data_IF_174023989886
#
_entry.id   IF_174023989886
#
_cell.length_a   1.000
_cell.length_b   1.000
_cell.length_c   1.000
_cell.angle_alpha   90.00
_cell.angle_beta   90.00
_cell.angle_gamma   90.00
#
_symmetry.space_group_name_H-M   'P 1'
#
loop_
_entity.id
_entity.type
_entity.pdbx_description
1 polymer ?
#
# COMPACT_ATOMS: atom_id res chain seq x y z
N UNK A 1 18.27 9.14 -8.01
CA UNK A 1 17.03 9.35 -9.40
C UNK A 1 16.11 8.94 -8.69
N UNK A 2 14.61 9.22 -9.28
CA UNK A 2 13.61 9.89 -8.31
C UNK A 2 13.34 7.80 -8.73
N UNK A 3 13.07 7.24 -7.92
CA UNK A 3 12.57 5.82 -7.93
C UNK A 3 10.86 5.99 -7.78
N UNK A 4 10.24 5.97 -9.50
CA UNK A 4 9.25 5.77 -9.68
C UNK A 4 8.72 3.76 -9.64
N UNK A 5 7.86 3.88 -8.77
CA UNK A 5 7.38 2.29 -9.05
C UNK A 5 6.25 2.39 -10.26
N UNK A 6 6.43 1.57 -11.04
CA UNK A 6 5.46 0.85 -12.48
C UNK A 6 4.04 0.22 -11.05
N UNK A 7 2.63 0.45 -11.75
CA UNK A 7 1.68 0.53 -11.12
C UNK A 7 1.52 -1.62 -10.73
N UNK A 8 2.52 -1.89 -10.28
CA UNK A 8 2.10 -3.35 -9.79
C UNK A 8 3.58 -3.50 -8.43
N UNK A 9 4.68 -2.46 -8.82
CA UNK A 9 5.81 -2.61 -7.70
C UNK A 9 5.49 -2.40 -6.31
N UNK A 10 4.60 -2.23 -5.94
CA UNK A 10 3.81 -1.78 -4.62
C UNK A 10 2.80 -3.17 -4.12
N UNK A 11 2.61 -4.17 -5.22
CA UNK A 11 1.33 -4.96 -4.75
C UNK A 11 1.90 -5.97 -3.37
N UNK A 12 3.24 -6.34 -3.31
CA UNK A 12 3.71 -7.42 -2.44
C UNK A 12 4.35 -6.47 -1.31
N UNK A 13 4.35 -5.44 -1.59
CA UNK A 13 4.84 -4.32 0.05
C UNK A 13 3.56 -4.45 0.76
N UNK A 14 2.32 -3.70 -0.10
CA UNK A 14 1.10 -3.96 0.88
C UNK A 14 0.67 -5.12 1.70
N UNK A 15 0.75 -6.38 1.02
CA UNK A 15 0.39 -7.14 1.01
C UNK A 15 1.68 -8.06 2.22
N UNK A 16 2.25 -7.59 2.37
CA UNK A 16 3.88 -7.84 3.52
C UNK A 16 2.83 -7.11 4.46
N UNK A 17 2.75 -5.82 3.91
CA UNK A 17 2.45 -4.29 5.38
C UNK A 17 0.94 -5.23 6.24
N UNK A 18 0.05 -5.59 5.49
CA UNK A 18 -1.53 -6.11 6.10
C UNK A 18 -1.04 -7.91 6.55
N UNK A 19 0.03 -8.55 6.32
CA UNK A 19 0.58 -10.08 7.25
C UNK A 19 1.44 -9.18 8.49
N UNK A 20 1.91 -8.20 8.63
CA UNK A 20 3.20 -7.58 9.24
C UNK A 20 2.51 -6.85 10.61
N UNK A 21 1.17 -6.66 10.12
CA UNK A 21 0.14 -5.97 11.02
C UNK A 21 -1.13 -6.82 11.27
N UNK A 22 -1.26 -8.03 11.26
CA UNK A 22 -2.13 -8.96 11.88
C UNK A 22 -2.85 -9.18 10.91
N UNK A 23 -3.36 -8.76 9.70
CA UNK A 23 -3.98 -8.83 8.75
C UNK A 23 -5.31 -8.14 8.98
N UNK A 24 -5.43 -7.01 9.19
CA UNK A 24 -6.47 -5.90 8.78
C UNK A 24 -5.49 -4.46 9.60
N UNK A 25 -5.24 -3.36 8.88
CA UNK A 25 -4.86 -2.29 8.89
C UNK A 25 -5.54 -0.92 8.13
N UNK A 26 -5.21 -0.19 8.98
CA UNK A 26 -5.82 1.57 8.00
C UNK A 26 -4.92 1.48 7.15
N UNK A 27 -5.41 2.74 6.32
CA UNK A 27 -4.86 3.39 5.35
C UNK A 27 -3.99 3.89 5.66
N UNK A 28 -3.26 4.53 6.58
CA UNK A 28 -1.97 5.26 7.36
C UNK A 28 -1.17 4.19 8.01
N UNK A 29 -1.50 2.78 8.63
CA UNK A 29 -0.98 1.83 9.24
C UNK A 29 -0.13 1.09 7.82
N UNK A 30 -0.86 1.04 7.13
CA UNK A 30 -0.50 0.08 5.38
C UNK A 30 1.00 1.04 4.99
N UNK A 31 0.39 2.42 4.67
CA UNK A 31 1.20 3.40 4.72
C UNK A 31 2.70 3.05 4.88
N UNK A 32 2.68 3.62 6.22
CA UNK A 32 3.94 3.58 7.35
C UNK A 32 4.81 2.09 7.44
N UNK A 33 3.92 1.28 7.59
CA UNK A 33 4.34 0.02 6.87
C UNK A 33 5.04 -0.56 5.82
N UNK A 34 4.31 -0.21 4.99
CA UNK A 34 5.12 -0.45 3.30
C UNK A 34 6.23 0.59 2.91
N UNK A 35 6.14 1.86 3.95
CA UNK A 35 7.50 2.75 3.32
C UNK A 35 8.43 2.16 4.05
N UNK A 36 8.12 1.88 5.58
CA UNK A 36 9.32 0.87 5.86
C UNK A 36 10.11 -0.28 5.72
N UNK A 37 8.90 -0.82 4.64
CA UNK A 37 9.75 -2.43 3.77
C UNK A 37 10.31 -1.88 2.98
N UNK A 38 9.91 -0.80 2.35
CA UNK A 38 10.45 -0.24 0.92
C UNK A 38 12.19 0.31 1.12
N UNK A 39 11.93 0.91 2.64
CA UNK A 39 13.60 1.40 3.19
C UNK A 39 13.48 2.76 2.21
N UNK A 40 12.61 3.30 2.34
CA UNK A 40 12.30 5.11 1.65
C UNK A 40 12.85 5.78 2.34
N UNK A 41 13.52 6.78 1.94
CA UNK A 41 13.83 8.15 2.75
C UNK A 41 12.82 8.90 2.36
N UNK A 42 12.68 9.93 3.62
CA UNK A 42 11.82 11.17 3.67
C UNK A 42 11.41 12.02 2.30
N UNK A 43 12.46 11.90 2.02
CA UNK A 43 12.68 13.11 0.73
C UNK A 43 11.77 11.86 -0.49
N UNK A 44 11.92 10.97 -0.33
CA UNK A 44 10.99 10.08 -1.61
C UNK A 44 9.74 9.96 -0.90
N UNK A 45 9.33 9.78 0.45
CA UNK A 45 8.11 9.61 0.85
C UNK A 45 7.49 10.88 0.92
N UNK A 46 7.79 12.24 0.93
CA UNK A 46 7.41 13.25 0.92
C UNK A 46 7.22 13.68 -1.08
N UNK A 47 7.48 13.59 -2.17
CA UNK A 47 7.40 13.43 -3.20
C UNK A 47 5.65 13.46 -3.59
N UNK A 48 5.55 14.89 -4.21
CA UNK A 48 4.45 15.26 -4.16
C UNK A 48 3.77 14.01 -5.82
N UNK A 49 2.51 13.46 -5.75
CA UNK A 49 2.19 12.94 -6.81
C UNK A 49 2.18 13.69 -8.02
N UNK A 50 0.99 15.25 -7.90
CA UNK A 50 0.97 16.23 -8.89
C UNK A 50 1.63 17.11 -8.59
N UNK A 51 1.56 18.10 -9.36
CA UNK A 51 2.11 19.97 -8.98
C UNK A 51 0.87 20.34 -8.14
N UNK A 52 0.74 21.05 -6.64
CA UNK A 52 -0.18 21.81 -6.23
C UNK A 52 -0.39 21.23 -4.69
N UNK A 53 -0.60 21.99 -4.02
CA UNK A 53 -1.00 21.81 -2.64
C UNK A 53 -1.50 21.46 -1.90
N UNK A 54 -2.76 20.05 -2.44
CA UNK A 54 -3.71 19.05 -1.87
C UNK A 54 -3.04 17.97 -2.71
N UNK A 55 -2.39 17.59 -3.13
CA UNK A 55 -2.06 16.16 -3.78
C UNK A 55 -1.18 15.67 -2.92
N UNK A 56 -1.74 14.29 -2.84
CA UNK A 56 -1.27 12.64 -2.25
C UNK A 56 0.30 12.70 -2.94
N UNK A 57 0.95 12.21 -1.71
CA UNK A 57 2.51 11.88 -1.70
C UNK A 57 2.36 10.72 -2.98
N UNK A 58 3.60 10.78 -3.68
CA UNK A 58 3.24 9.73 -4.89
C UNK A 58 3.32 8.08 -4.22
N UNK A 59 3.37 8.11 -3.17
CA UNK A 59 3.49 6.35 -2.83
C UNK A 59 2.28 6.06 -1.96
N UNK A 60 1.21 7.36 -1.35
CA UNK A 60 0.06 7.22 -0.80
C UNK A 60 -1.31 6.98 -2.17
N UNK A 61 -0.53 7.62 -3.26
CA UNK A 61 -1.62 7.19 -4.10
C UNK A 61 -1.42 5.67 -4.94
N UNK A 62 -0.09 5.72 -5.08
CA UNK A 62 -0.09 4.33 -5.59
C UNK A 62 -0.35 2.76 -4.66
N UNK A 63 0.21 3.37 -3.51
CA UNK A 63 -0.64 2.48 -2.67
C UNK A 63 -2.26 2.34 -2.29
N UNK A 64 -2.74 3.51 -3.08
CA UNK A 64 -4.25 3.59 -2.90
C UNK A 64 -4.60 2.39 -4.21
N UNK A 65 -3.91 2.18 -5.56
CA UNK A 65 -4.32 1.68 -6.16
C UNK A 65 -3.83 -0.12 -6.13
N UNK A 66 -2.08 -0.02 -5.27
CA UNK A 66 -2.21 -1.43 -4.70
C UNK A 66 -3.19 -2.18 -4.32
N UNK A 67 -4.07 -1.48 -3.30
CA UNK A 67 -4.77 -2.25 -2.36
C UNK A 67 -6.17 -2.39 -3.21
N UNK A 68 -6.56 -1.62 -4.31
CA UNK A 68 -7.86 -2.00 -5.42
C UNK A 68 -7.23 -3.11 -6.39
N UNK A 69 -6.09 -3.00 -6.40
CA UNK A 69 -6.02 -4.47 -7.37
C UNK A 69 -5.75 -5.39 -6.38
N UNK A 70 -4.88 -5.62 -5.23
CA UNK A 70 -5.25 -6.71 -4.34
C UNK A 70 -6.80 -7.11 -4.09
N UNK A 71 -7.66 -6.16 -3.79
CA UNK A 71 -9.05 -6.29 -3.41
C UNK A 71 -9.84 -7.15 -5.08
N UNK A 72 -9.09 -6.62 -6.50
CA UNK A 72 -9.83 -7.45 -7.36
C UNK A 72 -8.96 -9.18 -7.77
N UNK A 73 -7.86 -9.17 -6.85
CA UNK A 73 -7.42 -10.49 -7.08
C UNK A 73 -7.85 -11.37 -5.77
N UNK A 74 -8.93 -10.59 -5.18
CA UNK A 74 -9.29 -11.20 -3.88
C UNK A 74 -9.00 -11.98 -2.61
N UNK A 75 -7.77 -11.16 -2.19
CA UNK A 75 -6.61 -10.78 -1.33
C UNK A 75 -7.51 -9.93 -0.25
N UNK A 76 -7.92 -8.74 -0.65
CA UNK A 76 -8.06 -7.99 0.57
C UNK A 76 -9.44 -7.70 0.70
N UNK A 77 -10.12 -7.30 1.30
CA UNK A 77 -11.47 -6.47 1.33
C UNK A 77 -11.52 -5.45 2.10
N UNK A 78 -12.73 -4.55 1.99
CA UNK A 78 -12.99 -3.32 2.81
C UNK A 78 -13.94 -3.73 4.15
N UNK A 79 -13.15 -3.69 5.17
CA UNK A 79 -14.16 -4.11 6.11
C UNK A 79 -14.53 -3.20 6.66
N UNK A 80 -14.22 -1.87 6.69
CA UNK A 80 -14.64 -0.55 6.79
C UNK A 80 -14.21 0.50 6.24
N UNK A 81 -14.63 1.50 6.21
CA UNK A 81 -14.28 3.12 5.57
C UNK A 81 -12.85 3.33 5.64
N UNK A 82 -12.07 3.22 4.82
CA UNK A 82 -10.39 3.43 5.51
C UNK A 82 -9.74 1.90 5.57
N UNK A 83 -10.30 0.91 6.53
CA UNK A 83 -10.10 -0.27 6.79
C UNK A 83 -9.84 -1.45 6.07
N UNK A 84 -8.87 -1.89 5.82
CA UNK A 84 -8.07 -3.13 4.66
C UNK A 84 -8.41 -4.19 5.73
N UNK A 85 -8.65 -5.26 5.42
CA UNK A 85 -8.47 -6.86 5.90
C UNK A 85 -8.19 -7.57 4.50
N UNK A 86 -7.29 -8.88 5.34
CA UNK A 86 -6.72 -10.08 4.45
C UNK A 86 -7.93 -11.00 4.19
N UNK A 87 -8.56 -11.62 3.54
CA UNK A 87 -9.15 -12.63 3.30
C UNK A 87 -8.85 -13.68 3.56
N UNK A 88 -9.82 -15.13 3.87
CA UNK A 88 -9.18 -16.05 3.88
C UNK A 88 -8.17 -16.69 3.13
N UNK A 89 -8.38 -16.02 1.93
CA UNK A 89 -7.41 -16.34 0.12
C UNK A 89 -5.93 -15.39 0.75
N UNK A 90 -6.22 -14.06 0.80
CA UNK A 90 -5.12 -13.25 1.20
C UNK A 90 -4.41 -13.33 2.06
N UNK A 91 -4.90 -14.36 3.60
CA UNK A 91 -3.90 -14.97 4.60
C UNK A 91 -3.04 -16.26 4.10
N UNK A 92 -3.65 -16.46 3.21
CA UNK A 92 -2.65 -18.03 2.81
C UNK A 92 -1.76 -17.73 0.94
N UNK A 93 -1.75 -16.27 0.91
CA UNK A 93 -1.15 -15.83 -0.18
C UNK A 93 0.20 -14.96 0.33
N UNK A 94 1.32 -14.98 0.20
CA UNK A 94 2.07 -14.02 0.37
C UNK A 94 2.69 -12.93 -0.81
N UNK A 95 2.54 -13.30 -1.89
CA UNK A 95 3.18 -12.39 -3.07
C UNK A 95 2.47 -12.89 -4.48
N UNK A 96 2.12 -11.82 -5.02
CA UNK A 96 1.37 -11.62 -6.68
C UNK A 96 2.22 -11.36 -7.82
#
# INVERSE_FOLDING_TARGET
MVKTWPGNDLLNPTLQALHELGGSASNNEIHDKAVTILGLSDEQIALPHKTGQSSPTKIAYELGWARTWLKRYGLLENSSRGVWALTAKGQATTEV
#
